data_IF_951963295749
#
_entry.id   IF_951963295749
#
_cell.length_a   1.000
_cell.length_b   1.000
_cell.length_c   1.000
_cell.angle_alpha   90.00
_cell.angle_beta   90.00
_cell.angle_gamma   90.00
#
_symmetry.space_group_name_H-M   'P 1'
#
loop_
_entity.id
_entity.type
_entity.pdbx_description
1 polymer ?
#
# COMPACT_ATOMS: atom_id res chain seq x y z
N UNK A 1 -1.16 22.57 17.04
CA UNK A 1 -0.94 21.33 16.68
C UNK A 1 -2.16 21.29 15.67
N UNK A 2 -1.67 20.93 14.59
CA UNK A 2 -2.59 20.64 12.82
C UNK A 2 -2.81 19.21 12.95
N UNK A 3 -3.58 18.78 13.39
CA UNK A 3 -4.82 17.38 12.51
C UNK A 3 -5.42 17.46 11.27
N UNK A 4 -5.13 16.74 10.35
CA UNK A 4 -5.75 16.63 9.16
C UNK A 4 -6.95 16.11 9.41
N UNK A 5 -8.04 16.23 8.55
CA UNK A 5 -9.47 15.81 8.91
C UNK A 5 -9.51 14.66 9.63
N UNK A 6 -9.55 13.60 8.87
CA UNK A 6 -9.09 12.03 8.97
C UNK A 6 -8.57 11.82 10.65
N UNK A 7 -7.45 11.80 10.53
CA UNK A 7 -6.65 11.98 12.09
C UNK A 7 -7.50 12.32 12.95
N UNK A 8 -8.15 13.79 12.85
CA UNK A 8 -8.49 14.27 13.64
C UNK A 8 -10.09 13.64 14.27
N UNK A 9 -10.48 12.99 13.03
CA UNK A 9 -12.17 12.38 13.37
C UNK A 9 -12.11 10.67 14.10
N UNK A 10 -10.54 9.76 13.85
CA UNK A 10 -10.53 8.89 14.21
C UNK A 10 -10.11 9.44 16.25
N UNK A 11 -9.30 10.75 16.40
CA UNK A 11 -9.56 11.10 17.60
C UNK A 11 -10.72 11.15 18.40
N UNK A 12 -11.59 11.90 17.30
CA UNK A 12 -12.28 12.25 18.32
C UNK A 12 -13.48 10.60 18.76
N UNK A 13 -13.88 10.11 17.67
CA UNK A 13 -14.35 8.54 17.98
C UNK A 13 -13.61 8.05 18.96
N UNK A 14 -12.79 8.10 19.42
CA UNK A 14 -11.59 7.59 20.60
C UNK A 14 -11.49 8.23 21.93
N UNK A 15 -12.11 9.82 21.87
CA UNK A 15 -12.24 10.42 23.16
C UNK A 15 -13.98 10.34 23.41
N UNK A 16 -14.84 9.91 22.22
CA UNK A 16 -16.17 9.82 22.63
C UNK A 16 -16.53 8.64 23.50
N UNK A 17 -15.52 7.37 23.57
CA UNK A 17 -15.81 6.41 23.96
C UNK A 17 -14.41 5.82 24.84
N UNK A 18 -14.27 6.69 25.84
CA UNK A 18 -13.12 6.59 26.75
C UNK A 18 -13.04 5.51 27.67
N UNK A 19 -11.60 4.45 26.62
CA UNK A 19 -11.46 3.22 27.75
C UNK A 19 -11.72 2.08 26.98
N UNK A 20 -13.15 2.15 25.75
CA UNK A 20 -13.65 0.94 25.03
C UNK A 20 -12.82 0.96 23.97
N UNK A 21 -12.74 -0.16 23.24
CA UNK A 21 -12.30 -0.77 21.61
C UNK A 21 -13.17 0.06 21.24
N UNK A 22 -13.14 0.77 20.43
CA UNK A 22 -13.41 0.97 19.08
C UNK A 22 -13.03 0.06 18.24
N UNK A 23 -13.80 -0.85 17.22
CA UNK A 23 -13.67 -2.03 16.69
C UNK A 23 -13.40 -1.05 15.06
N UNK A 24 -12.38 -1.89 14.20
CA UNK A 24 -11.94 -1.60 12.40
C UNK A 24 -13.26 -1.39 11.96
N UNK A 25 -14.30 -2.23 12.33
CA UNK A 25 -15.42 -2.30 11.06
C UNK A 25 -16.43 -0.53 11.82
N UNK A 26 -16.51 -0.35 12.91
CA UNK A 26 -17.01 1.18 13.67
C UNK A 26 -16.65 1.75 13.16
N UNK A 27 -14.73 1.78 12.80
CA UNK A 27 -14.25 3.21 12.53
C UNK A 27 -14.53 3.23 10.81
N UNK A 28 -14.47 2.27 10.60
CA UNK A 28 -14.71 2.20 8.83
C UNK A 28 -16.14 2.72 8.35
N UNK A 29 -17.18 2.23 9.01
CA UNK A 29 -18.35 2.80 8.56
C UNK A 29 -18.59 4.22 8.87
N UNK A 30 -17.89 5.37 9.80
CA UNK A 30 -17.77 6.38 10.19
C UNK A 30 -16.95 7.45 9.96
N UNK A 31 -15.60 6.93 8.87
CA UNK A 31 -14.94 7.63 8.40
C UNK A 31 -14.79 7.77 6.94
N UNK A 32 -15.39 6.07 6.16
CA UNK A 32 -15.23 6.24 4.87
C UNK A 32 -16.23 5.95 4.57
N UNK A 33 -17.68 5.89 5.04
CA UNK A 33 -19.27 4.84 4.51
C UNK A 33 -18.77 3.77 3.85
N UNK A 34 -19.87 2.90 3.10
CA UNK A 34 -19.83 1.59 2.82
C UNK A 34 -19.80 1.31 1.40
N UNK A 35 -18.69 2.47 1.04
CA UNK A 35 -18.39 1.99 -0.53
C UNK A 35 -16.58 1.81 -0.42
N UNK A 36 -15.58 2.35 0.67
CA UNK A 36 -14.35 2.16 0.57
C UNK A 36 -13.38 1.14 0.61
N UNK A 37 -13.68 -0.08 -0.03
CA UNK A 37 -13.02 -1.17 0.53
C UNK A 37 -11.46 -1.80 0.43
N UNK A 38 -10.86 -1.09 -0.26
CA UNK A 38 -9.04 -1.42 -0.46
C UNK A 38 -8.44 -0.37 0.04
N UNK A 39 -8.83 0.52 0.69
CA UNK A 39 -7.53 1.76 1.31
C UNK A 39 -8.31 1.78 2.64
N UNK A 40 -8.71 0.89 3.45
CA UNK A 40 -9.21 1.34 4.79
C UNK A 40 -8.37 0.88 6.05
N UNK A 41 -7.96 -0.36 5.52
CA UNK A 41 -6.47 -0.87 6.49
C UNK A 41 -5.41 0.10 7.11
N UNK A 42 -4.90 0.60 5.27
CA UNK A 42 -4.04 1.47 5.75
C UNK A 42 -4.19 3.06 5.48
N UNK A 43 -5.30 3.46 5.79
CA UNK A 43 -5.74 4.99 5.58
C UNK A 43 -6.31 5.29 7.56
N UNK A 44 -6.30 4.08 8.03
CA UNK A 44 -6.72 4.11 9.51
C UNK A 44 -5.22 3.83 9.92
N UNK A 45 -4.14 2.24 9.74
CA UNK A 45 -3.16 2.60 10.25
C UNK A 45 -2.52 4.22 10.08
N UNK A 46 -2.29 5.04 8.98
CA UNK A 46 -1.59 6.14 8.71
C UNK A 46 -2.62 6.92 10.32
N UNK A 47 -3.77 7.38 9.69
CA UNK A 47 -4.35 8.49 10.97
C UNK A 47 -4.00 7.96 11.81
N UNK A 48 -3.77 6.86 12.58
CA UNK A 48 -3.42 6.55 13.98
C UNK A 48 -2.33 6.78 13.81
N UNK A 49 -1.12 6.47 13.58
CA UNK A 49 0.24 6.85 13.50
C UNK A 49 0.42 8.00 13.53
N UNK A 50 -0.26 9.32 12.83
CA UNK A 50 -0.52 10.85 12.69
C UNK A 50 -1.22 11.24 14.04
N UNK A 51 -2.21 10.52 14.49
CA UNK A 51 -2.58 10.89 16.25
C UNK A 51 -1.76 10.65 17.61
N UNK A 52 -0.61 9.68 17.26
CA UNK A 52 0.22 9.09 18.12
C UNK A 52 1.56 10.32 18.19
N UNK A 53 1.66 10.33 16.17
CA UNK A 53 2.88 11.29 16.17
C UNK A 53 2.20 13.11 16.86
N UNK A 54 1.14 13.49 17.38
CA UNK A 54 0.47 15.08 17.44
C UNK A 54 0.16 14.48 19.16
N UNK A 55 -0.18 13.32 19.65
CA UNK A 55 0.74 13.39 20.77
C UNK A 55 1.49 12.85 21.84
N UNK A 56 2.29 13.03 20.84
CA UNK A 56 3.59 12.10 21.38
C UNK A 56 3.88 10.86 21.90
N UNK A 57 2.79 10.04 21.30
CA UNK A 57 2.76 8.66 22.04
C UNK A 57 3.12 7.71 20.85
N UNK A 58 3.62 6.41 21.43
CA UNK A 58 4.55 5.47 20.82
C UNK A 58 3.75 3.75 21.21
N UNK A 59 3.33 3.88 19.90
CA UNK A 59 2.97 2.25 19.46
C UNK A 59 3.65 1.09 20.66
N UNK A 60 4.96 1.17 20.86
CA UNK A 60 5.86 0.21 21.69
C UNK A 60 5.43 0.51 23.34
N UNK A 61 4.76 1.64 23.75
CA UNK A 61 5.01 1.75 24.69
C UNK A 61 3.40 3.13 24.64
N UNK A 62 2.37 2.58 24.31
CA UNK A 62 1.24 3.14 24.19
C UNK A 62 0.72 3.67 25.74
N UNK A 63 0.97 4.76 25.76
CA UNK A 63 0.25 6.29 26.78
C UNK A 63 -1.32 6.38 26.85
N UNK A 64 -1.51 6.91 25.36
CA UNK A 64 -2.71 7.36 25.15
C UNK A 64 -3.55 6.24 24.12
N UNK A 65 -2.63 5.80 23.16
CA UNK A 65 -3.76 4.89 22.01
C UNK A 65 -3.30 3.57 21.89
N UNK A 66 -3.59 2.98 22.72
CA UNK A 66 -3.32 1.24 22.49
C UNK A 66 -4.11 0.58 21.07
N UNK A 67 -3.19 -0.30 20.61
CA UNK A 67 -3.56 -1.18 19.65
C UNK A 67 -4.21 -2.46 20.27
N UNK A 68 -5.27 -3.02 19.81
CA UNK A 68 -5.26 -4.21 20.36
C UNK A 68 -5.51 -5.55 19.01
N UNK A 69 -4.91 -6.50 18.81
CA UNK A 69 -4.82 -7.04 17.80
C UNK A 69 -5.92 -7.74 17.22
N UNK A 70 -6.37 -7.38 16.11
CA UNK A 70 -7.69 -8.32 15.69
C UNK A 70 -8.90 -7.33 15.84
N UNK A 71 -8.86 -6.36 16.89
CA UNK A 71 -10.07 -6.09 17.19
C UNK A 71 -10.23 -4.39 17.09
N UNK A 72 -9.11 -3.75 17.43
CA UNK A 72 -9.52 -2.27 16.53
C UNK A 72 -8.39 -1.17 18.13
N UNK A 73 -8.97 -0.32 18.48
CA UNK A 73 -8.03 0.66 18.97
C UNK A 73 -8.95 1.47 20.11
N UNK A 74 -8.31 1.65 21.47
CA UNK A 74 -8.44 2.01 22.54
C UNK A 74 -7.92 3.67 22.80
N UNK A 75 -8.77 4.42 24.00
CA UNK A 75 -7.95 5.25 24.37
C UNK A 75 -7.61 4.97 25.77
N UNK A 76 -6.71 5.59 26.07
CA UNK A 76 -6.09 4.85 27.72
C UNK A 76 -6.06 6.27 28.92
N UNK A 77 -6.31 7.33 28.05
CA UNK A 77 -5.82 8.28 29.06
C UNK A 77 -7.29 8.99 29.39
N UNK A 78 -8.00 9.68 31.02
CA UNK A 78 -8.82 10.01 31.24
C UNK A 78 -9.15 11.13 30.29
N UNK A 79 -10.45 11.36 29.93
CA UNK A 79 -11.35 12.46 29.36
C UNK A 79 -11.95 13.07 30.22
N UNK A 80 -11.83 14.49 30.39
CA UNK A 80 -12.64 15.40 31.12
C UNK A 80 -13.47 16.08 30.03
N UNK A 81 -14.79 16.57 30.47
CA UNK A 81 -15.76 17.14 29.34
C UNK A 81 -15.42 18.42 30.34
N UNK A 82 -14.78 19.66 29.69
CA UNK A 82 -14.99 20.91 30.05
C UNK A 82 -16.68 21.39 29.84
N UNK A 83 -17.17 21.56 30.61
CA UNK A 83 -18.57 22.47 30.81
C UNK A 83 -18.65 23.85 30.35
N UNK A 84 -17.86 25.10 29.36
CA UNK A 84 -18.14 26.00 29.95
C UNK A 84 -19.29 26.69 31.22
N UNK A 85 -18.94 27.13 32.13
CA UNK A 85 -20.12 27.53 32.95
C UNK A 85 -20.84 28.35 32.32
N UNK A 86 -21.86 27.91 32.08
CA UNK A 86 -23.17 29.31 31.37
C UNK A 86 -23.30 29.91 32.57
N UNK A 87 -22.85 30.26 33.95
CA UNK A 87 -23.26 31.29 34.85
C UNK A 87 -23.65 32.78 34.36
N UNK A 88 -24.72 33.29 33.73
CA UNK A 88 -24.92 34.11 33.77
C UNK A 88 -25.19 34.75 35.61
N UNK A 89 -24.77 35.82 36.12
CA UNK A 89 -25.79 36.57 36.99
C UNK A 89 -26.67 36.49 37.15
N UNK A 90 -27.03 35.92 38.94
CA UNK A 90 -28.15 35.59 39.25
C UNK A 90 -29.38 37.30 39.30
N UNK A 91 -30.14 36.89 38.54
CA UNK A 91 -31.63 38.20 39.13
C UNK A 91 -32.58 37.42 38.41
N UNK A 92 -33.47 37.35 39.28
CA UNK A 92 -35.24 36.62 39.50
C UNK A 92 -35.93 37.02 38.39
N UNK A 93 -37.00 36.16 38.37
CA UNK A 93 -38.28 36.04 38.18
C UNK A 93 -38.79 34.79 38.22
N UNK A 94 -40.08 34.36 39.07
CA UNK A 94 -40.43 32.77 38.97
C UNK A 94 -41.75 33.09 38.31
N UNK A 95 -42.46 32.07 37.61
CA UNK A 95 -43.52 31.46 37.35
C UNK A 95 -43.04 30.12 37.17
N UNK A 96 -44.22 29.28 37.90
CA UNK A 96 -44.67 27.81 38.32
C UNK A 96 -45.52 26.86 36.94
N UNK A 97 -45.71 25.69 36.79
CA UNK A 97 -46.71 24.63 37.06
C UNK A 97 -46.26 23.70 35.46
N UNK A 98 -46.71 22.92 35.23
CA UNK A 98 -46.56 21.40 36.29
C UNK A 98 -46.96 20.10 35.37
N UNK A 99 -46.87 18.79 36.01
CA UNK A 99 -47.61 17.64 35.60
C UNK A 99 -47.24 17.15 35.10
N UNK A 100 -47.58 15.96 34.82
CA UNK A 100 -47.21 14.31 35.60
C UNK A 100 -47.20 13.31 34.90
N UNK A 101 -46.71 11.72 35.31
CA UNK A 101 -46.92 10.43 35.36
C UNK A 101 -46.67 10.25 33.77
N UNK A 102 -46.12 8.88 33.62
CA UNK A 102 -45.80 7.90 34.67
C UNK A 102 -46.35 6.43 33.58
N UNK A 103 -45.21 5.18 33.55
CA UNK A 103 -46.26 4.26 33.77
C UNK A 103 -45.51 2.92 32.31
N UNK A 104 -44.42 2.10 33.12
CA UNK A 104 -44.14 0.69 33.01
C UNK A 104 -44.35 0.40 31.33
N UNK A 105 -43.92 -0.47 30.88
CA UNK A 105 -44.16 -1.90 31.13
C UNK A 105 -42.62 -2.60 31.16
N UNK A 106 -42.26 -3.86 32.15
CA UNK A 106 -41.42 -5.56 31.84
C UNK A 106 -42.09 -6.15 30.78
N UNK A 107 -40.73 -7.04 30.36
CA UNK A 107 -40.66 -7.97 29.52
C UNK A 107 -39.81 -8.98 29.99
N UNK A 108 -39.81 -9.95 30.76
CA UNK A 108 -38.58 -11.21 31.04
C UNK A 108 -38.49 -12.24 29.63
N UNK A 109 -36.74 -12.70 29.99
CA UNK A 109 -36.38 -14.03 29.42
C UNK A 109 -36.95 -14.99 29.24
N UNK A 110 -36.52 -15.63 27.96
CA UNK A 110 -35.93 -16.94 28.06
C UNK A 110 -35.21 -17.40 26.62
N UNK A 111 -34.91 -18.60 26.66
CA UNK A 111 -33.67 -18.73 25.20
C UNK A 111 -34.38 -19.85 24.64
N UNK A 112 -33.81 -20.16 23.84
CA UNK A 112 -33.58 -21.86 23.25
C UNK A 112 -32.10 -22.19 22.84
N UNK A 113 -31.67 -23.07 23.46
CA UNK A 113 -29.87 -23.89 22.94
C UNK A 113 -30.23 -24.85 21.93
N UNK A 114 -29.45 -25.04 21.10
CA UNK A 114 -28.58 -26.22 20.52
C UNK A 114 -29.56 -26.82 19.22
N UNK A 115 -29.30 -27.10 18.28
CA UNK A 115 -29.52 -27.77 16.92
C UNK A 115 -27.68 -28.41 16.26
N UNK A 116 -26.95 -29.79 16.12
CA UNK A 116 -26.04 -29.43 15.36
C UNK A 116 -25.95 -29.75 14.08
N UNK A 117 -24.76 -29.53 13.35
CA UNK A 117 -23.58 -29.89 12.44
C UNK A 117 -24.38 -29.18 10.56
N UNK A 118 -22.97 -29.07 10.48
CA UNK A 118 -22.76 -28.36 8.85
C UNK A 118 -23.45 -28.68 7.50
N UNK A 119 -23.62 -28.09 6.42
CA UNK A 119 -23.04 -28.10 4.97
C UNK A 119 -22.59 -27.30 4.33
N UNK A 120 -21.30 -27.80 3.75
CA UNK A 120 -20.60 -26.84 2.43
C UNK A 120 -22.03 -26.74 1.26
N UNK A 121 -21.86 -25.45 0.77
CA UNK A 121 -21.79 -25.00 -0.50
C UNK A 121 -21.40 -23.76 -0.88
N UNK A 122 -20.59 -23.94 -1.75
CA UNK A 122 -19.68 -23.07 -2.20
C UNK A 122 -20.53 -21.95 -3.13
N UNK A 123 -20.13 -20.20 -3.43
CA UNK A 123 -21.00 -19.60 -4.25
C UNK A 123 -20.17 -18.18 -4.02
N UNK A 124 -19.49 -17.06 -5.09
CA UNK A 124 -19.45 -17.80 -6.39
C UNK A 124 -17.79 -16.59 -6.38
N UNK A 125 -17.17 -17.65 -7.53
CA UNK A 125 -16.51 -16.79 -8.48
C UNK A 125 -17.25 -15.46 -9.01
N UNK A 126 -16.42 -13.86 -8.62
CA UNK A 126 -16.29 -13.20 -9.55
C UNK A 126 -15.17 -12.39 -9.57
N UNK A 127 -14.28 -12.79 -10.19
CA UNK A 127 -13.23 -12.53 -11.35
C UNK A 127 -13.54 -10.58 -11.68
N UNK A 128 -12.34 -10.03 -10.78
CA UNK A 128 -11.53 -9.26 -11.08
C UNK A 128 -10.48 -8.71 -9.91
N UNK A 129 -9.98 -10.35 -9.85
CA UNK A 129 -8.50 -10.19 -8.86
C UNK A 129 -7.33 -10.43 -10.48
N UNK A 130 -6.98 -9.44 -10.59
CA UNK A 130 -5.42 -9.77 -10.94
C UNK A 130 -4.74 -10.37 -9.99
N UNK A 131 -4.23 -11.91 -9.68
CA UNK A 131 -3.32 -12.36 -8.97
C UNK A 131 -1.93 -12.78 -9.83
N UNK A 132 -1.19 -12.12 -9.36
CA UNK A 132 -0.12 -12.80 -9.33
C UNK A 132 0.78 -12.42 -8.22
N UNK A 133 0.48 -13.09 -7.20
CA UNK A 133 1.12 -13.14 -5.93
C UNK A 133 0.55 -12.18 -5.00
N UNK A 134 -0.27 -12.84 -3.65
CA UNK A 134 -0.22 -11.90 -2.69
C UNK A 134 0.59 -12.69 -1.81
N UNK A 135 1.39 -11.65 -1.10
CA UNK A 135 2.90 -11.48 -0.35
C UNK A 135 2.78 -12.89 1.06
N UNK A 136 2.40 -13.58 0.96
CA UNK A 136 1.71 -14.91 1.93
C UNK A 136 2.18 -16.05 0.67
N UNK A 137 1.79 -16.05 -0.64
CA UNK A 137 2.12 -17.41 -1.05
C UNK A 137 3.78 -17.46 -1.76
N UNK A 138 4.30 -16.33 -1.44
CA UNK A 138 5.97 -16.17 -1.57
C UNK A 138 7.16 -16.91 -0.63
N UNK A 139 7.72 -18.35 -1.49
CA UNK A 139 8.77 -18.52 -0.30
C UNK A 139 9.43 -17.63 -0.04
N UNK A 140 10.05 -18.11 1.45
CA UNK A 140 11.18 -16.74 2.22
C UNK A 140 13.00 -16.99 1.00
N UNK A 141 12.59 -16.06 -0.16
CA UNK A 141 13.80 -15.93 -0.59
C UNK A 141 15.15 -15.94 0.04
N UNK A 142 16.66 -15.83 -0.30
CA UNK A 142 17.53 -15.64 0.49
C UNK A 142 17.45 -14.06 -0.25
N UNK A 143 17.52 -12.88 0.43
CA UNK A 143 17.91 -11.41 0.01
C UNK A 143 18.59 -11.49 -0.85
N UNK A 144 20.18 -12.11 -0.77
CA UNK A 144 21.26 -11.74 -1.44
C UNK A 144 20.95 -12.36 -3.03
N UNK A 145 20.01 -13.46 -3.10
CA UNK A 145 19.41 -13.66 -4.47
C UNK A 145 18.14 -12.88 -4.96
N UNK A 146 17.38 -12.37 -4.30
CA UNK A 146 16.88 -11.51 -4.59
C UNK A 146 17.03 -10.47 -5.10
N UNK A 147 18.48 -9.89 -4.56
CA UNK A 147 19.20 -8.37 -4.58
C UNK A 147 19.78 -9.12 -6.12
N UNK A 148 20.75 -9.67 -5.94
CA UNK A 148 21.31 -10.48 -7.78
C UNK A 148 20.62 -10.20 -8.64
N UNK A 149 19.38 -10.82 -8.14
CA UNK A 149 18.30 -11.06 -9.90
C UNK A 149 17.90 -9.71 -9.59
N UNK A 150 17.34 -9.09 -9.23
CA UNK A 150 16.91 -7.32 -9.45
C UNK A 150 17.91 -6.48 -9.92
N UNK A 151 19.31 -6.62 -9.69
CA UNK A 151 20.48 -6.09 -10.38
C UNK A 151 20.20 -6.74 -11.81
N UNK A 152 20.25 -7.93 -11.87
CA UNK A 152 20.42 -8.50 -12.89
C UNK A 152 19.40 -8.00 -13.88
N UNK A 153 18.35 -8.15 -13.30
CA UNK A 153 16.88 -7.62 -14.59
C UNK A 153 17.23 -6.11 -14.69
N UNK A 154 17.40 -4.85 -13.91
CA UNK A 154 17.61 -3.77 -14.16
C UNK A 154 19.21 -3.59 -15.20
N UNK A 155 20.22 -4.54 -15.12
CA UNK A 155 21.52 -4.10 -15.78
C UNK A 155 21.13 -4.50 -17.19
N UNK A 156 20.30 -5.53 -17.46
CA UNK A 156 19.46 -6.10 -19.08
C UNK A 156 19.18 -5.50 -19.28
N UNK A 157 18.05 -4.66 -18.61
CA UNK A 157 16.84 -3.26 -19.42
C UNK A 157 18.01 -2.60 -19.83
N UNK A 158 18.98 -1.51 -18.69
CA UNK A 158 19.78 -0.82 -19.52
C UNK A 158 20.66 -1.59 -20.48
N UNK A 159 21.19 -2.66 -21.29
CA UNK A 159 21.53 -3.21 -21.97
C UNK A 159 21.03 -2.84 -23.16
N UNK A 160 19.72 -3.51 -23.22
CA UNK A 160 18.68 -3.39 -24.33
C UNK A 160 18.45 -2.20 -24.60
N UNK A 161 18.35 -1.00 -23.55
CA UNK A 161 18.10 0.85 -23.65
C UNK A 161 19.07 1.28 -24.62
N UNK A 162 20.31 1.07 -23.74
CA UNK A 162 21.72 1.40 -24.67
C UNK A 162 21.55 0.75 -25.85
N UNK A 163 21.43 -0.57 -26.29
CA UNK A 163 21.78 -0.94 -27.55
C UNK A 163 20.86 -0.13 -28.65
N UNK A 164 19.61 0.15 -28.37
CA UNK A 164 18.29 0.57 -28.94
C UNK A 164 19.07 1.98 -29.32
N UNK A 165 19.44 2.32 -28.67
CA UNK A 165 19.93 3.70 -28.90
C UNK A 165 21.29 4.41 -29.25
N UNK A 166 21.72 3.27 -29.41
CA UNK A 166 23.09 2.99 -30.19
C UNK A 166 22.68 2.65 -31.44
N UNK A 167 21.91 1.99 -31.56
CA UNK A 167 21.41 1.42 -33.49
C UNK A 167 20.14 2.80 -34.14
N UNK A 168 20.16 3.64 -33.05
CA UNK A 168 19.30 4.48 -33.91
C UNK A 168 18.94 4.78 -35.51
N UNK A 169 20.60 4.71 -36.20
CA UNK A 169 20.44 5.03 -37.35
C UNK A 169 19.82 3.53 -38.15
N UNK A 170 20.29 2.33 -37.67
CA UNK A 170 19.54 1.39 -38.74
C UNK A 170 18.00 0.76 -38.09
N UNK A 171 17.90 1.45 -36.97
CA UNK A 171 16.72 1.80 -37.06
C UNK A 171 15.59 2.33 -37.65
N UNK A 172 16.08 3.63 -37.93
CA UNK A 172 15.64 4.37 -39.32
C UNK A 172 14.96 3.82 -40.40
N UNK A 173 16.45 3.17 -40.85
CA UNK A 173 16.50 2.78 -42.24
C UNK A 173 15.48 1.60 -42.31
N UNK A 174 15.28 0.82 -41.02
CA UNK A 174 14.39 -0.13 -41.02
C UNK A 174 12.74 0.02 -41.54
N UNK A 175 12.58 1.85 -40.99
CA UNK A 175 11.08 2.32 -40.48
C UNK A 175 11.05 2.42 -42.10
N UNK A 176 12.12 3.37 -43.04
CA UNK A 176 11.61 3.83 -44.46
C UNK A 176 11.71 2.86 -45.32
N UNK A 177 12.12 1.92 -45.35
CA UNK A 177 11.60 0.33 -45.89
C UNK A 177 10.44 -0.40 -45.42
N UNK A 178 9.74 0.03 -44.27
CA UNK A 178 8.58 -0.73 -43.79
C UNK A 178 7.58 0.25 -44.48
N UNK A 179 8.02 1.16 -45.05
CA UNK A 179 6.52 2.29 -46.04
C UNK A 179 6.04 3.16 -44.78
N UNK A 180 6.49 2.55 -43.01
CA UNK A 180 5.67 3.45 -42.46
C UNK A 180 5.68 4.57 -42.49
N UNK A 181 4.29 5.57 -42.60
CA UNK A 181 3.60 6.70 -42.89
C UNK A 181 4.51 7.94 -42.28
N UNK A 182 4.85 7.62 -41.17
CA UNK A 182 6.14 9.18 -40.20
C UNK A 182 6.84 8.64 -39.25
N UNK A 183 7.72 7.87 -39.81
CA UNK A 183 9.08 7.81 -38.92
C UNK A 183 9.37 8.49 -37.68
N UNK A 184 9.53 9.81 -38.03
CA UNK A 184 9.84 10.68 -37.36
C UNK A 184 9.31 11.01 -36.09
N UNK A 185 7.96 10.90 -35.42
CA UNK A 185 7.34 10.62 -34.57
C UNK A 185 7.88 9.31 -33.66
N UNK A 186 7.48 8.15 -34.01
CA UNK A 186 7.92 7.32 -33.64
C UNK A 186 9.73 7.20 -33.29
N UNK A 187 10.31 7.41 -34.22
CA UNK A 187 11.93 7.90 -33.46
C UNK A 187 11.69 8.98 -32.42
N UNK A 188 11.21 9.50 -32.62
CA UNK A 188 11.06 11.24 -31.29
C UNK A 188 10.59 10.05 -30.10
N UNK A 189 9.52 9.22 -30.50
CA UNK A 189 9.06 8.44 -29.07
C UNK A 189 10.03 7.69 -28.32
N UNK A 190 10.56 7.09 -29.45
CA UNK A 190 11.59 5.82 -28.96
C UNK A 190 13.00 6.30 -27.53
N UNK A 191 13.54 7.87 -28.45
CA UNK A 191 14.48 8.55 -28.05
C UNK A 191 13.75 9.22 -26.96
N UNK A 192 12.81 9.29 -26.79
CA UNK A 192 12.37 10.42 -25.72
C UNK A 192 12.29 9.25 -24.05
N UNK A 193 11.64 8.13 -24.45
CA UNK A 193 11.06 6.94 -23.82
C UNK A 193 12.04 6.60 -23.04
N UNK A 194 13.33 5.80 -23.99
CA UNK A 194 14.73 5.29 -23.52
C UNK A 194 15.21 6.71 -22.83
N UNK A 195 15.33 7.97 -23.13
CA UNK A 195 16.14 8.62 -22.22
C UNK A 195 15.50 9.22 -21.13
N UNK A 196 14.41 9.37 -20.49
CA UNK A 196 13.50 9.25 -19.53
C UNK A 196 13.85 7.62 -18.59
N UNK A 197 13.61 6.43 -19.40
CA UNK A 197 14.31 5.29 -18.90
C UNK A 197 14.95 4.72 -17.98
N UNK A 198 15.83 5.13 -18.55
CA UNK A 198 17.39 5.70 -18.10
C UNK A 198 17.76 5.62 -16.66
N UNK A 199 17.31 7.01 -16.37
CA UNK A 199 17.99 7.32 -14.93
C UNK A 199 16.86 6.48 -14.34
N UNK A 200 15.41 6.17 -14.36
CA UNK A 200 14.42 6.01 -13.82
C UNK A 200 15.15 4.11 -13.50
N UNK A 201 15.90 3.35 -14.62
CA UNK A 201 16.51 2.21 -13.94
C UNK A 201 17.50 2.43 -13.00
N UNK A 202 18.25 3.12 -13.31
CA UNK A 202 19.96 3.75 -13.26
C UNK A 202 19.27 3.92 -11.10
N UNK A 203 18.05 4.77 -11.05
CA UNK A 203 17.47 4.83 -9.84
C UNK A 203 17.46 3.83 -9.06
N UNK A 204 16.48 2.84 -9.79
CA UNK A 204 16.07 1.44 -9.43
C UNK A 204 17.38 0.75 -8.97
N UNK A 205 18.50 0.46 -9.97
CA UNK A 205 19.84 0.30 -9.88
C UNK A 205 20.08 0.12 -7.97
N UNK A 206 20.34 1.16 -8.27
CA UNK A 206 20.87 2.22 -7.35
C UNK A 206 20.01 1.53 -5.93
N UNK A 207 18.96 1.53 -5.97
CA UNK A 207 17.84 1.96 -4.65
C UNK A 207 18.27 0.37 -4.07
N UNK A 208 18.47 -0.33 -5.11
CA UNK A 208 18.59 -2.02 -4.75
C UNK A 208 19.92 -2.16 -4.21
N UNK A 209 21.21 -1.29 -4.98
CA UNK A 209 22.20 -1.50 -4.36
C UNK A 209 22.21 -1.33 -2.89
N UNK A 210 21.88 -0.26 -2.44
CA UNK A 210 21.72 0.41 -1.59
C UNK A 210 21.03 0.07 0.09
N UNK A 211 19.94 -0.86 -0.17
CA UNK A 211 18.96 -0.91 0.63
C UNK A 211 17.95 -0.34 0.85
N UNK A 212 17.60 0.63 -0.29
CA UNK A 212 16.27 1.82 0.47
C UNK A 212 14.96 1.01 0.63
N UNK A 213 14.88 1.68 1.73
CA UNK A 213 13.38 1.31 3.02
C UNK A 213 12.56 1.66 2.02
N UNK A 214 11.86 2.25 1.76
CA UNK A 214 10.83 3.43 1.03
C UNK A 214 10.85 2.52 -0.12
N UNK A 215 11.86 2.10 -1.20
CA UNK A 215 11.29 1.75 -2.52
C UNK A 215 10.21 0.49 -2.75
N UNK A 216 9.62 0.07 -2.20
CA UNK A 216 8.63 -0.39 -1.93
C UNK A 216 7.09 0.31 -2.46
N UNK A 217 7.12 1.41 -1.92
CA UNK A 217 6.22 2.34 -1.95
C UNK A 217 6.12 3.59 -2.97
N UNK A 218 7.51 3.69 -3.53
CA UNK A 218 7.67 4.21 -4.51
C UNK A 218 7.40 3.63 -6.13
N UNK A 219 7.94 2.56 -6.16
CA UNK A 219 8.00 1.55 -7.18
C UNK A 219 6.30 1.10 -7.55
N UNK A 220 5.26 1.34 -6.46
CA UNK A 220 4.03 1.14 -6.79
C UNK A 220 3.23 1.98 -7.78
N UNK A 221 3.98 3.28 -7.08
CA UNK A 221 3.09 4.53 -7.62
C UNK A 221 4.02 4.66 -9.15
N UNK A 222 5.43 3.76 -9.45
CA UNK A 222 5.72 4.14 -10.79
C UNK A 222 5.28 2.86 -11.67
N UNK A 223 4.57 1.93 -11.13
CA UNK A 223 4.94 0.66 -11.45
C UNK A 223 3.59 0.28 -13.07
N UNK A 224 2.40 1.23 -12.92
CA UNK A 224 1.62 0.94 -14.19
C UNK A 224 2.33 2.06 -15.31
N UNK A 225 2.88 2.98 -14.70
CA UNK A 225 3.54 3.95 -16.08
C UNK A 225 4.88 3.17 -16.73
N UNK A 226 5.52 2.47 -15.50
CA UNK A 226 6.75 1.59 -15.99
C UNK A 226 6.22 0.18 -16.75
N UNK A 227 5.05 -0.08 -16.23
CA UNK A 227 5.06 -1.60 -17.16
C UNK A 227 4.30 -1.31 -18.21
N UNK A 228 3.89 -0.19 -18.86
CA UNK A 228 3.71 0.15 -20.08
C UNK A 228 4.57 0.23 -20.88
N UNK A 229 5.61 1.00 -20.09
CA UNK A 229 6.96 1.54 -20.98
C UNK A 229 7.80 0.39 -21.14
N UNK A 230 8.01 -0.78 -19.70
CA UNK A 230 8.66 -1.51 -20.31
C UNK A 230 8.11 -2.88 -21.03
N UNK A 231 6.53 -2.60 -21.27
CA UNK A 231 6.07 -3.54 -22.55
C UNK A 231 6.57 -3.15 -24.19
N UNK A 232 6.33 -2.24 -23.93
CA UNK A 232 6.75 -1.28 -25.22
C UNK A 232 8.49 -1.76 -25.32
N UNK A 233 9.12 -1.39 -24.66
CA UNK A 233 10.49 -1.80 -25.06
C UNK A 233 10.69 -3.31 -24.38
N UNK A 234 9.85 -4.15 -24.61
CA UNK A 234 10.33 -5.41 -24.84
C UNK A 234 10.57 -5.96 -25.84
N UNK A 235 10.30 -5.18 -26.79
CA UNK A 235 10.43 -5.32 -28.30
C UNK A 235 11.52 -5.01 -28.65
N UNK A 236 12.62 -4.63 -27.98
CA UNK A 236 13.79 -4.25 -28.07
C UNK A 236 14.61 -4.90 -28.98
N UNK A 237 14.51 -6.63 -28.73
CA UNK A 237 15.36 -7.42 -29.49
C UNK A 237 14.86 -7.17 -30.98
N UNK A 238 14.16 -6.64 -31.28
CA UNK A 238 13.56 -6.56 -32.83
C UNK A 238 14.12 -5.21 -33.22
N UNK A 239 14.51 -4.25 -32.60
CA UNK A 239 14.96 -3.46 -33.11
C UNK A 239 16.49 -3.15 -33.30
N UNK A 240 16.77 -4.91 -32.87
CA UNK A 240 18.35 -5.11 -32.78
C UNK A 240 18.56 -6.22 -33.90
N UNK A 241 17.28 -6.54 -35.06
CA UNK A 241 17.51 -7.65 -35.86
C UNK A 241 18.49 -7.64 -36.88
N UNK A 242 19.53 -6.27 -37.21
CA UNK A 242 20.42 -6.68 -37.91
C UNK A 242 21.59 -7.28 -37.58
N UNK A 243 21.72 -7.27 -35.85
CA UNK A 243 22.38 -7.87 -35.16
C UNK A 243 22.86 -9.27 -34.45
N UNK A 244 20.96 -9.72 -34.09
CA UNK A 244 20.77 -10.93 -33.55
C UNK A 244 19.82 -11.37 -34.95
N UNK A 245 19.68 -13.09 -34.63
CA UNK A 245 18.82 -13.07 -35.76
C UNK A 245 17.04 -13.30 -35.02
N UNK A 246 16.57 -13.62 -35.94
CA UNK A 246 15.22 -13.05 -35.41
C UNK A 246 14.73 -14.06 -34.50
N UNK A 247 15.35 -15.86 -34.72
CA UNK A 247 15.07 -16.39 -33.51
C UNK A 247 15.43 -16.02 -32.05
N UNK A 248 16.70 -15.45 -31.89
CA UNK A 248 17.37 -14.95 -31.10
C UNK A 248 16.49 -13.20 -30.44
N UNK A 249 16.12 -13.05 -31.03
CA UNK A 249 14.80 -11.60 -31.21
C UNK A 249 13.69 -12.07 -30.12
N UNK A 250 12.81 -13.08 -30.55
CA UNK A 250 12.03 -13.57 -30.45
C UNK A 250 11.98 -14.22 -28.79
N UNK A 251 13.21 -15.43 -29.12
CA UNK A 251 13.69 -15.90 -27.48
C UNK A 251 13.92 -14.73 -26.16
N UNK A 252 14.58 -13.25 -26.81
CA UNK A 252 14.73 -12.59 -26.18
C UNK A 252 13.54 -11.79 -25.37
N UNK A 253 12.76 -11.36 -26.32
CA UNK A 253 11.66 -11.12 -25.72
C UNK A 253 11.00 -11.13 -24.94
N UNK A 254 10.70 -12.38 -24.79
CA UNK A 254 9.61 -13.61 -23.86
C UNK A 254 10.20 -13.20 -22.18
N UNK A 255 11.04 -13.48 -22.24
CA UNK A 255 11.91 -13.22 -20.96
C UNK A 255 11.50 -11.37 -20.42
N UNK A 256 11.85 -10.42 -21.42
CA UNK A 256 11.65 -8.94 -21.35
C UNK A 256 10.39 -8.70 -20.70
N UNK A 257 9.70 -9.48 -21.89
CA UNK A 257 7.57 -9.19 -21.30
C UNK A 257 7.42 -9.43 -20.00
N UNK A 258 7.85 -10.84 -19.61
CA UNK A 258 7.62 -11.34 -17.62
C UNK A 258 8.51 -10.58 -17.09
N UNK A 259 9.59 -9.87 -17.32
CA UNK A 259 10.33 -9.08 -16.63
C UNK A 259 9.94 -8.03 -15.56
N UNK A 260 8.91 -7.34 -15.89
CA UNK A 260 8.13 -6.21 -15.03
C UNK A 260 7.33 -7.17 -13.94
N UNK A 261 6.52 -8.06 -14.12
CA UNK A 261 5.86 -9.37 -13.13
C UNK A 261 7.23 -9.65 -12.23
N UNK A 262 8.05 -9.91 -12.85
CA UNK A 262 9.35 -10.86 -12.00
C UNK A 262 9.74 -9.42 -11.44
N UNK A 263 9.94 -8.47 -11.70
CA UNK A 263 10.29 -7.01 -10.97
C UNK A 263 9.43 -7.19 -9.78
N UNK A 264 8.39 -6.60 -10.04
CA UNK A 264 7.61 -6.83 -9.06
C UNK A 264 7.86 -8.07 -7.75
N UNK A 265 7.19 -9.20 -7.84
CA UNK A 265 7.01 -9.67 -6.95
C UNK A 265 8.69 -9.97 -6.36
N UNK A 266 9.77 -9.95 -6.87
CA UNK A 266 11.18 -9.80 -5.86
C UNK A 266 10.88 -8.63 -5.28
N UNK A 267 10.62 -7.45 -5.47
CA UNK A 267 10.35 -5.87 -4.79
C UNK A 267 9.42 -6.13 -3.65
N UNK A 268 8.50 -7.39 -3.69
CA UNK A 268 7.60 -7.47 -2.45
C UNK A 268 8.61 -8.76 -1.75
N UNK A 269 9.01 -9.14 -2.20
CA UNK A 269 9.97 -10.36 -1.08
C UNK A 269 11.13 -9.64 -1.03
N UNK A 270 11.58 -8.74 -1.18
CA UNK A 270 12.69 -7.68 -0.14
C UNK A 270 12.38 -7.01 0.55
N UNK A 271 11.25 -6.22 0.47
CA UNK A 271 10.58 -5.92 1.57
C UNK A 271 10.10 -6.16 2.78
N UNK A 272 9.57 -7.63 2.44
CA UNK A 272 8.83 -8.26 3.52
C UNK A 272 10.41 -8.87 4.34
N UNK A 273 11.54 -9.49 3.75
CA UNK A 273 12.75 -9.65 4.65
C UNK A 273 13.37 -8.54 5.59
N UNK A 274 13.18 -7.18 4.90
CA UNK A 274 13.18 -6.24 5.00
C UNK A 274 13.12 -5.74 6.36
N UNK A 275 12.07 -5.52 7.03
CA UNK A 275 11.04 -5.86 8.05
C UNK A 275 11.39 -7.08 9.12
N UNK A 276 11.60 -8.16 8.70
CA UNK A 276 11.82 -8.87 9.33
C UNK A 276 13.12 -9.19 10.64
N UNK A 277 14.20 -8.29 9.84
CA UNK A 277 15.24 -8.08 10.55
C UNK A 277 15.25 -7.19 11.50
N UNK A 278 14.98 -5.67 10.95
CA UNK A 278 14.50 -4.47 12.01
C UNK A 278 13.80 -5.32 13.23
N UNK A 279 12.42 -5.42 13.10
CA UNK A 279 11.97 -6.55 14.40
C UNK A 279 13.22 -7.63 15.21
N UNK A 280 13.59 -8.39 14.40
CA UNK A 280 14.98 -9.22 15.38
C UNK A 280 15.94 -8.41 15.47
N UNK A 281 16.16 -7.52 15.52
CA UNK A 281 17.13 -6.80 16.18
C UNK A 281 16.50 -5.79 17.00
N UNK A 282 15.71 -5.44 17.05
CA UNK A 282 15.10 -4.61 18.26
C UNK A 282 14.70 -5.78 19.25
N UNK A 283 14.46 -6.81 18.78
CA UNK A 283 13.85 -7.61 20.20
C UNK A 283 15.22 -8.31 20.67
N UNK A 284 16.77 -8.61 19.94
CA UNK A 284 17.61 -8.86 20.39
C UNK A 284 18.49 -7.90 21.15
N UNK A 285 18.13 -6.58 20.99
CA UNK A 285 18.70 -5.45 21.64
C UNK A 285 18.22 -5.07 22.73
N UNK A 286 16.29 -5.15 23.00
CA UNK A 286 15.29 -5.31 24.25
C UNK A 286 16.12 -6.85 25.07
N UNK A 287 16.48 -7.79 24.53
CA UNK A 287 17.18 -8.78 25.61
C UNK A 287 18.11 -8.67 25.87
N UNK A 288 19.31 -7.75 25.46
CA UNK A 288 20.57 -7.65 25.97
C UNK A 288 20.26 -6.11 26.72
N UNK A 289 19.27 -5.48 27.08
CA UNK A 289 19.37 -4.63 28.07
C UNK A 289 18.35 -4.86 29.52
N UNK A 290 17.88 -5.82 29.05
CA UNK A 290 17.55 -6.65 30.86
C UNK A 290 18.64 -7.81 31.27
#
# INVERSE_FOLDING_TARGET
MRLHAQPFQVLVMLLEKPSMIVTREEMRERLWGSQTFVDFDHGLNTAVSKVREVLGDSASVPRFVETVAGKGYRFLAPVTVWQPSSDPPNESVAVAAGMANGTAASVSVEPPAHFDAPPEKGAPENTTRFPLTTPEDLPAAPRRLVRILLILIQAMYLGFYFGALSNLNEIHDIFLEAQQAQPGWLMALLITTGTVLIPVRLFLFTAVALDYVHLQAKFAKLFPALLVLDLLWSLSPFLLIHHISAGFALALTAPLVYAPFAQRSLILMHSRCAGERHTKRLASAAEQSR
#
